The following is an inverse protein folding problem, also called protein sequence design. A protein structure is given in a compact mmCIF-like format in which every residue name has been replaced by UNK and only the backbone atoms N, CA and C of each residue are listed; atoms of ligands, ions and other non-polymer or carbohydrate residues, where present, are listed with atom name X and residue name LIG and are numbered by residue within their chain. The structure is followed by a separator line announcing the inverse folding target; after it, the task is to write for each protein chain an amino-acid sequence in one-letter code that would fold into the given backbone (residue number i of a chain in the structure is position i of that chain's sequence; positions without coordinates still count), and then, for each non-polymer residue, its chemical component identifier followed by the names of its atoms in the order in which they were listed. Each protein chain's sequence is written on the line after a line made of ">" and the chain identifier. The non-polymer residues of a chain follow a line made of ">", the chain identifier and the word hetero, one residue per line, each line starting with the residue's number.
data_IF_396464203919
#
_entry.id   IF_396464203919
#
_cell.length_a   1.000
_cell.length_b   1.000
_cell.length_c   1.000
_cell.angle_alpha   90.00
_cell.angle_beta   90.00
_cell.angle_gamma   90.00
#
_symmetry.space_group_name_H-M   'P 1'
#
loop_
_entity.id
_entity.type
_entity.pdbx_description
1 polymer ?
#
# COMPACT_ATOMS: atom_id res chain seq x y z
N UNK A 1 9.99 6.62 -32.79
CA UNK A 1 9.89 7.13 -32.11
C UNK A 1 10.49 6.32 -30.64
N UNK A 2 11.72 6.39 -30.27
CA UNK A 2 12.28 6.44 -29.03
C UNK A 2 11.23 6.85 -27.89
N UNK A 3 10.33 5.83 -27.29
CA UNK A 3 9.93 5.61 -26.03
C UNK A 3 11.27 5.62 -24.67
N UNK A 4 11.66 7.15 -24.97
CA UNK A 4 13.13 7.10 -23.18
C UNK A 4 11.81 6.17 -22.18
N UNK A 5 12.51 5.19 -22.19
CA UNK A 5 12.41 4.31 -20.38
C UNK A 5 12.68 5.57 -20.06
N UNK A 6 12.30 5.69 -18.83
CA UNK A 6 12.73 6.97 -17.83
C UNK A 6 12.20 5.62 -16.83
N UNK A 7 13.48 4.85 -16.78
CA UNK A 7 13.75 4.37 -15.98
C UNK A 7 14.08 5.02 -14.03
N UNK A 8 13.07 4.30 -13.34
CA UNK A 8 12.82 5.14 -12.28
C UNK A 8 14.20 4.62 -11.27
N UNK A 9 15.14 5.26 -11.06
CA UNK A 9 15.97 5.47 -10.47
C UNK A 9 15.85 4.67 -8.41
N UNK A 10 15.92 3.41 -8.51
CA UNK A 10 14.86 2.95 -7.02
C UNK A 10 16.03 2.85 -5.89
N UNK A 11 16.34 4.09 -5.22
CA UNK A 11 16.80 4.14 -3.77
C UNK A 11 16.44 3.79 -2.72
N UNK A 12 17.72 3.62 -2.06
CA UNK A 12 17.27 2.93 -0.35
C UNK A 12 16.39 3.51 0.16
N UNK A 13 16.01 4.64 0.32
CA UNK A 13 14.71 5.14 0.97
C UNK A 13 13.42 5.00 0.12
N UNK A 14 13.14 4.61 -0.81
CA UNK A 14 12.56 3.85 -1.84
C UNK A 14 12.13 2.50 -1.22
N UNK A 15 13.49 1.46 -1.43
CA UNK A 15 13.15 0.24 -0.19
C UNK A 15 12.49 0.43 0.99
N UNK A 16 13.43 1.24 1.66
CA UNK A 16 12.45 1.55 3.07
C UNK A 16 11.03 2.05 3.33
N UNK A 17 10.30 3.48 2.47
CA UNK A 17 9.16 3.74 1.97
C UNK A 17 8.28 1.82 2.20
N UNK A 18 8.40 1.71 0.84
CA UNK A 18 8.05 0.15 0.21
C UNK A 18 7.48 -1.03 1.80
N UNK A 19 8.47 -0.62 2.59
CA UNK A 19 8.34 -1.45 3.71
C UNK A 19 7.91 -0.48 4.71
N UNK A 20 7.50 0.31 4.87
CA UNK A 20 6.73 1.32 6.01
C UNK A 20 5.39 1.59 5.58
N UNK A 21 5.10 1.38 4.00
CA UNK A 21 3.20 1.23 3.57
C UNK A 21 3.06 0.08 3.75
N UNK A 22 4.17 -1.71 4.17
CA UNK A 22 3.53 -2.78 3.80
C UNK A 22 3.31 -3.38 3.55
N UNK A 23 4.79 -3.71 1.92
CA UNK A 23 4.88 -3.95 0.78
C UNK A 23 5.45 -5.49 1.38
N UNK A 24 5.26 -6.25 0.92
CA UNK A 24 6.11 -7.52 1.51
C UNK A 24 7.65 -7.80 1.35
N UNK A 25 8.78 -7.55 2.12
CA UNK A 25 9.98 -7.67 1.81
C UNK A 25 9.83 -8.74 0.74
N UNK A 26 9.56 -9.97 0.78
CA UNK A 26 9.50 -10.96 -0.61
C UNK A 26 9.24 -10.52 -1.70
N UNK A 27 8.41 -9.76 -2.25
CA UNK A 27 7.99 -9.11 -3.44
C UNK A 27 9.31 -7.92 -3.66
N UNK A 28 9.55 -7.35 -2.70
CA UNK A 28 10.74 -5.95 -3.01
C UNK A 28 12.04 -6.87 -3.58
N UNK A 29 12.50 -7.94 -3.00
CA UNK A 29 13.32 -9.02 -3.33
C UNK A 29 13.09 -9.14 -4.75
N UNK A 30 11.99 -10.15 -4.85
CA UNK A 30 11.89 -10.53 -6.48
C UNK A 30 11.70 -9.47 -7.36
N UNK A 31 11.40 -8.30 -7.07
CA UNK A 31 11.60 -7.89 -8.26
C UNK A 31 12.73 -6.41 -8.64
N UNK A 32 13.47 -6.84 -7.39
CA UNK A 32 15.11 -5.94 -7.63
C UNK A 32 15.43 -6.54 -8.47
N UNK A 33 16.40 -5.69 -9.50
CA UNK A 33 17.30 -6.13 -10.26
C UNK A 33 18.71 -6.88 -9.26
N UNK A 34 19.65 -7.60 -9.66
CA UNK A 34 20.89 -8.29 -8.65
C UNK A 34 21.24 -7.18 -8.02
N UNK A 35 22.04 -6.14 -8.89
CA UNK A 35 22.82 -4.92 -8.66
C UNK A 35 22.18 -4.48 -7.01
N UNK A 36 20.89 -4.38 -6.89
CA UNK A 36 20.13 -3.63 -5.33
C UNK A 36 19.70 -5.02 -5.22
N UNK A 37 19.74 -6.27 -5.30
CA UNK A 37 19.59 -7.02 -3.87
C UNK A 37 20.14 -6.93 -2.91
N UNK A 38 21.48 -6.75 -2.84
CA UNK A 38 22.77 -6.29 -1.74
C UNK A 38 22.41 -5.50 -0.70
N UNK A 39 21.64 -4.49 -1.74
CA UNK A 39 21.21 -2.91 -0.76
C UNK A 39 19.70 -3.29 0.13
N UNK A 40 18.77 -4.43 -0.90
CA UNK A 40 17.92 -4.71 -0.37
C UNK A 40 18.10 -5.69 1.05
N UNK A 41 19.04 -6.76 0.52
CA UNK A 41 19.50 -7.59 2.23
C UNK A 41 20.01 -6.85 3.07
N UNK A 42 20.69 -6.04 2.98
CA UNK A 42 21.30 -4.63 4.09
C UNK A 42 19.85 -3.80 4.85
N UNK A 43 19.34 -3.42 3.98
CA UNK A 43 18.00 -2.93 4.90
C UNK A 43 16.80 -3.60 5.28
N UNK A 44 16.77 -4.84 5.01
CA UNK A 44 15.43 -6.18 5.13
C UNK A 44 15.94 -6.83 6.10
N UNK A 45 17.24 -6.73 6.37
CA UNK A 45 18.02 -7.77 7.05
C UNK A 45 17.86 -9.00 6.03
N UNK A 46 18.91 -10.39 6.27
CA UNK A 46 18.78 -11.05 5.71
C UNK A 46 17.40 -12.10 6.16
N UNK A 47 16.77 -11.78 4.96
CA UNK A 47 15.38 -13.20 4.82
C UNK A 47 16.19 -13.75 3.65
N UNK A 48 17.30 -14.48 3.77
CA UNK A 48 17.48 -15.64 2.77
C UNK A 48 15.99 -16.57 2.76
N UNK A 49 15.48 -16.91 1.19
CA UNK A 49 14.64 -17.56 0.82
C UNK A 49 15.10 -18.84 1.30
N UNK A 50 14.11 -19.26 2.40
CA UNK A 50 14.95 -20.85 3.20
C UNK A 50 15.22 -21.78 1.64
N UNK A 51 14.44 -21.59 0.51
CA UNK A 51 14.59 -22.20 -0.58
C UNK A 51 15.51 -22.34 -1.37
N UNK A 52 16.62 -22.97 -1.97
CA UNK A 52 17.44 -23.44 -2.34
C UNK A 52 16.82 -23.26 -3.85
N UNK A 53 16.94 -22.16 -4.90
CA UNK A 53 16.80 -22.61 -6.57
C UNK A 53 16.65 -23.76 -6.58
N UNK A 54 15.90 -24.08 -7.71
CA UNK A 54 15.63 -25.49 -8.46
C UNK A 54 16.97 -25.24 -9.59
N UNK A 55 18.06 -26.28 -9.33
CA UNK A 55 19.21 -26.49 -10.29
C UNK A 55 18.34 -26.41 -11.71
N UNK A 56 19.43 -26.35 -12.61
CA UNK A 56 18.95 -26.57 -14.36
C UNK A 56 18.54 -27.74 -14.67
N UNK A 57 19.04 -28.98 -13.37
CA UNK A 57 18.49 -30.28 -13.58
C UNK A 57 17.52 -30.78 -13.07
N UNK A 58 17.00 -30.00 -12.31
CA UNK A 58 16.01 -30.03 -11.29
C UNK A 58 14.32 -29.28 -12.39
N UNK A 59 14.68 -27.92 -13.11
CA UNK A 59 14.24 -27.45 -13.64
C UNK A 59 13.62 -28.46 -15.16
N UNK A 60 14.96 -29.07 -15.39
CA UNK A 60 14.44 -30.13 -17.04
C UNK A 60 13.81 -31.38 -16.49
N UNK A 61 13.68 -31.81 -15.04
CA UNK A 61 12.80 -32.73 -14.49
C UNK A 61 11.29 -32.03 -14.73
N UNK A 62 11.08 -31.25 -14.17
CA UNK A 62 10.15 -30.72 -13.74
C UNK A 62 9.07 -30.32 -14.83
N UNK A 63 10.05 -29.59 -16.57
CA UNK A 63 9.46 -29.57 -17.41
C UNK A 63 9.27 -30.71 -18.46
N UNK A 64 9.53 -31.77 -17.84
CA UNK A 64 9.49 -33.26 -18.61
C UNK A 64 8.28 -33.47 -18.21
N UNK A 65 7.82 -33.26 -16.71
CA UNK A 65 6.55 -33.52 -16.05
C UNK A 65 5.49 -32.93 -16.23
N UNK A 66 5.56 -31.83 -17.31
CA UNK A 66 4.87 -31.28 -17.67
C UNK A 66 4.27 -29.67 -16.78
N UNK A 67 5.52 -29.53 -15.99
CA UNK A 67 5.22 -28.41 -15.21
C UNK A 67 5.59 -26.71 -15.63
N UNK A 68 4.67 -25.87 -15.46
CA UNK A 68 4.87 -24.78 -16.18
C UNK A 68 4.84 -23.25 -15.14
N UNK A 69 5.77 -22.37 -16.18
CA UNK A 69 5.97 -21.31 -15.37
C UNK A 69 7.50 -21.73 -14.04
N UNK A 70 8.58 -22.12 -14.31
CA UNK A 70 9.75 -22.91 -14.49
C UNK A 70 10.67 -21.78 -15.09
N UNK A 71 10.17 -21.12 -16.23
CA UNK A 71 10.94 -19.95 -16.88
C UNK A 71 10.77 -18.71 -15.99
N UNK A 72 11.66 -18.24 -15.03
CA UNK A 72 12.11 -16.86 -14.73
C UNK A 72 12.75 -16.51 -16.25
N UNK A 73 11.89 -16.15 -16.99
CA UNK A 73 11.85 -15.39 -18.15
C UNK A 73 11.96 -14.16 -17.72
N UNK A 74 13.15 -13.17 -18.88
CA UNK A 74 13.34 -12.10 -18.76
C UNK A 74 12.62 -10.97 -18.44
N UNK A 75 10.98 -11.59 -19.53
CA UNK A 75 10.16 -10.66 -19.70
C UNK A 75 9.09 -10.57 -17.71
N UNK A 76 9.45 -11.81 -17.22
CA UNK A 76 8.45 -11.96 -15.69
C UNK A 76 9.65 -10.82 -15.21
N UNK A 77 10.73 -10.59 -15.21
CA UNK A 77 11.47 -9.84 -13.93
C UNK A 77 10.94 -8.55 -15.18
N UNK A 78 11.52 -8.43 -16.02
CA UNK A 78 10.59 -7.02 -16.27
C UNK A 78 9.25 -6.26 -15.83
N UNK A 79 8.66 -7.26 -16.12
CA UNK A 79 7.10 -7.13 -15.73
C UNK A 79 7.17 -6.70 -14.35
N UNK A 80 7.75 -7.94 -13.76
CA UNK A 80 8.16 -7.37 -11.80
C UNK A 80 8.51 -5.58 -11.50
N UNK A 81 9.77 -5.88 -12.41
CA UNK A 81 10.32 -4.32 -12.31
C UNK A 81 9.20 -3.16 -12.61
N UNK A 82 8.61 -3.21 -13.46
CA UNK A 82 7.92 -1.99 -13.96
C UNK A 82 6.67 -1.69 -12.99
N UNK A 83 6.16 -3.12 -12.33
CA UNK A 83 5.12 -2.93 -11.51
C UNK A 83 5.78 -2.84 -9.99
N UNK A 84 7.12 -2.82 -9.83
CA UNK A 84 7.29 -2.18 -8.71
C UNK A 84 7.85 -0.74 -8.66
N UNK A 85 8.37 -0.02 -10.05
CA UNK A 85 8.65 1.49 -10.21
C UNK A 85 7.40 2.11 -10.58
N UNK A 86 6.52 1.45 -10.67
CA UNK A 86 4.62 2.05 -10.42
C UNK A 86 4.43 1.95 -8.63
N UNK A 87 4.58 0.92 -7.99
CA UNK A 87 4.28 1.03 -7.09
C UNK A 87 4.94 1.73 -6.35
N UNK A 88 6.54 2.24 -6.51
CA UNK A 88 7.16 3.27 -6.00
C UNK A 88 6.51 4.45 -5.94
N UNK A 89 6.10 4.86 -7.38
CA UNK A 89 5.87 6.03 -7.56
C UNK A 89 4.26 6.60 -6.91
N UNK A 90 3.60 5.62 -7.06
CA UNK A 90 2.20 5.49 -6.28
C UNK A 90 2.86 5.79 -4.44
N UNK A 91 3.31 5.08 -4.00
CA UNK A 91 3.75 5.41 -2.22
C UNK A 91 4.31 6.89 -2.43
N UNK A 92 5.23 7.11 -3.17
CA UNK A 92 5.70 8.46 -3.32
C UNK A 92 4.85 9.87 -3.24
N UNK A 93 3.80 9.53 -4.16
CA UNK A 93 2.51 10.33 -4.38
C UNK A 93 1.83 10.37 -2.88
N UNK A 94 1.71 9.10 -2.83
CA UNK A 94 1.23 9.22 -1.42
C UNK A 94 1.52 9.78 0.27
N UNK A 95 2.80 9.39 0.27
CA UNK A 95 3.25 10.14 1.17
C UNK A 95 3.81 11.87 0.81
N UNK A 96 4.02 12.34 0.12
CA UNK A 96 4.18 13.47 -0.61
C UNK A 96 2.31 14.16 -0.17
N UNK A 97 1.25 13.39 -0.63
CA UNK A 97 0.20 14.16 -0.68
C UNK A 97 -0.32 14.07 0.65
N UNK A 98 0.17 13.40 1.71
CA UNK A 98 0.12 13.19 3.29
C UNK A 98 -0.06 14.47 3.82
N UNK A 99 -0.78 14.82 5.17
CA UNK A 99 -0.77 16.20 5.37
C UNK A 99 -0.12 15.50 7.16
N UNK A 100 0.42 16.60 7.57
CA UNK A 100 1.32 16.76 8.62
C UNK A 100 0.20 16.93 9.52
N UNK A 101 1.12 16.72 10.96
CA UNK A 101 0.42 17.09 12.16
C UNK A 101 -0.73 18.52 12.70
N UNK A 102 0.15 19.29 11.92
CA UNK A 102 -0.27 20.73 11.83
C UNK A 102 -1.87 21.09 10.98
N UNK A 103 -1.46 20.23 9.90
CA UNK A 103 -2.73 20.90 8.60
C UNK A 103 -3.56 20.00 9.45
N UNK A 104 -3.60 18.62 9.58
CA UNK A 104 -4.88 17.38 10.04
C UNK A 104 -5.49 18.71 11.27
N UNK A 105 -4.36 18.97 12.12
CA UNK A 105 -5.29 19.47 13.80
C UNK A 105 -5.85 20.58 13.03
N UNK A 106 -5.35 21.41 12.16
CA UNK A 106 -5.76 23.07 11.70
C UNK A 106 -7.40 22.31 10.75
N UNK A 107 -7.15 21.36 10.14
CA UNK A 107 -8.86 21.02 9.22
C UNK A 107 -9.76 20.60 10.85
N UNK A 108 -9.23 19.63 11.46
CA UNK A 108 -10.43 18.97 12.45
C UNK A 108 -10.39 20.13 13.37
N UNK A 109 -10.10 20.81 13.20
CA UNK A 109 -10.30 21.70 14.94
C UNK A 109 -9.75 21.74 15.94
N UNK A 110 -8.28 20.79 15.96
CA UNK A 110 -8.10 19.95 17.00
C UNK A 110 -6.69 20.31 17.59
N UNK A 111 -6.18 20.18 18.69
CA UNK A 111 -4.96 20.59 19.00
C UNK A 111 -3.86 19.34 18.60
N UNK A 112 -2.53 20.00 18.10
CA UNK A 112 -1.45 18.30 18.14
C UNK A 112 -1.18 17.68 18.45
N UNK A 113 -1.21 17.75 20.23
CA UNK A 113 -1.63 16.77 20.98
C UNK A 113 -2.43 15.80 21.45
N UNK A 114 -3.73 16.55 20.46
CA UNK A 114 -5.35 15.49 20.54
C UNK A 114 -5.22 14.84 19.29
N UNK A 115 -4.20 15.70 18.03
CA UNK A 115 -4.08 14.60 17.04
C UNK A 115 -3.14 13.56 17.58
N UNK A 116 -2.06 13.35 17.57
CA UNK A 116 -1.21 12.63 18.07
C UNK A 116 -1.51 11.37 19.36
N UNK A 117 -2.78 12.33 20.18
CA UNK A 117 -3.28 10.77 20.87
C UNK A 117 -4.36 9.56 19.95
N UNK A 118 -5.54 10.80 18.97
CA UNK A 118 -5.76 10.10 18.67
C UNK A 118 -5.22 8.60 17.60
N UNK A 119 -4.22 9.06 17.59
CA UNK A 119 -3.28 7.69 16.38
C UNK A 119 -2.93 7.12 17.23
N UNK A 120 -2.64 6.90 18.72
CA UNK A 120 -2.10 5.59 19.76
C UNK A 120 -3.45 5.41 20.49
N UNK A 121 -5.11 5.88 20.14
CA UNK A 121 -6.00 4.75 20.28
C UNK A 121 -6.00 3.05 19.73
N UNK A 122 -7.08 2.44 20.31
CA UNK A 122 -6.93 1.33 19.82
C UNK A 122 -8.51 0.50 19.71
N UNK A 123 -9.07 1.09 18.67
CA UNK A 123 -8.17 1.08 17.60
C UNK A 123 -8.09 2.39 17.39
N UNK A 124 -7.23 2.93 16.08
CA UNK A 124 -6.81 4.29 15.93
C UNK A 124 -7.81 5.02 15.57
N UNK A 125 -8.34 6.49 15.58
CA UNK A 125 -9.27 6.69 15.21
C UNK A 125 -8.73 8.32 13.74
N UNK A 126 -7.56 8.00 13.81
CA UNK A 126 -6.93 8.39 12.53
C UNK A 126 -6.11 7.59 12.18
N UNK A 127 -5.81 7.27 10.92
CA UNK A 127 -5.05 6.58 10.14
C UNK A 127 -3.64 7.50 10.19
N UNK A 128 -2.38 6.44 9.95
CA UNK A 128 -1.16 7.51 10.00
C UNK A 128 -0.09 6.94 9.90
N UNK A 129 0.84 7.20 8.67
CA UNK A 129 2.19 6.78 8.20
C UNK A 129 2.83 7.19 9.91
N UNK A 130 3.70 6.83 10.40
CA UNK A 130 4.89 6.76 11.25
C UNK A 130 6.05 6.64 9.92
N UNK A 131 6.59 7.80 9.72
CA UNK A 131 8.25 8.08 9.19
C UNK A 131 9.16 7.79 9.66
N UNK A 132 10.57 7.69 9.36
CA UNK A 132 11.33 7.81 9.97
C UNK A 132 11.78 9.29 10.95
N UNK A 133 12.40 8.85 11.94
CA UNK A 133 12.70 10.25 12.99
C UNK A 133 11.46 10.31 13.96
N UNK A 134 10.32 9.43 13.95
CA UNK A 134 8.81 9.90 14.43
C UNK A 134 7.76 10.67 13.53
N UNK A 135 8.46 11.32 12.42
CA UNK A 135 7.83 12.09 11.58
C UNK A 135 6.06 11.46 11.29
N UNK A 136 4.93 12.38 12.00
CA UNK A 136 3.46 11.35 11.41
C UNK A 136 3.15 12.19 10.27
N UNK A 137 2.59 11.08 9.69
CA UNK A 137 1.59 11.96 8.30
C UNK A 137 0.41 11.00 8.14
N UNK A 138 -0.45 12.31 7.97
CA UNK A 138 -1.95 11.58 7.81
C UNK A 138 -2.32 11.49 6.22
N UNK A 139 -2.59 10.40 5.73
CA UNK A 139 -3.09 10.20 4.62
C UNK A 139 -4.63 10.89 4.31
N UNK A 140 -4.48 11.51 3.03
CA UNK A 140 -5.25 12.63 2.56
C UNK A 140 -6.64 12.16 2.51
N UNK A 141 -7.22 10.53 2.18
CA UNK A 141 -8.19 9.72 1.90
C UNK A 141 -9.41 10.00 3.18
N UNK A 142 -8.43 10.66 4.03
CA UNK A 142 -9.65 10.28 5.60
C UNK A 142 -10.48 11.74 5.67
N UNK A 143 -9.78 12.67 4.81
CA UNK A 143 -10.13 14.14 5.06
C UNK A 143 -11.15 14.32 3.79
N UNK A 144 -12.18 15.73 4.18
CA UNK A 144 -12.57 16.30 3.50
C UNK A 144 -12.52 17.97 3.63
N UNK A 145 -12.83 18.99 2.56
CA UNK A 145 -12.96 20.15 3.49
C UNK A 145 -13.02 20.52 4.65
N UNK A 146 -14.42 20.17 4.98
CA UNK A 146 -15.31 20.38 6.30
C UNK A 146 -14.80 19.28 7.57
N UNK A 147 -13.22 18.09 7.95
CA UNK A 147 -12.72 17.35 8.65
C UNK A 147 -12.75 16.04 7.85
N UNK A 148 -13.01 15.25 8.84
CA UNK A 148 -12.86 13.57 8.57
C UNK A 148 -14.12 13.13 7.64
N UNK A 149 -13.88 12.04 6.81
CA UNK A 149 -15.18 11.63 5.95
C UNK A 149 -15.59 10.86 7.32
N UNK A 150 -17.15 11.04 6.91
CA UNK A 150 -18.39 9.95 7.63
C UNK A 150 -17.40 8.55 7.79
N UNK A 151 -18.34 8.19 8.82
CA UNK A 151 -17.80 6.89 9.61
C UNK A 151 -16.40 6.24 9.44
N UNK A 152 -15.09 7.01 9.32
CA UNK A 152 -13.93 7.11 9.43
C UNK A 152 -13.50 6.00 10.68
N UNK A 153 -14.02 6.26 11.64
CA UNK A 153 -13.64 5.75 13.01
C UNK A 153 -14.15 4.05 12.75
N UNK A 154 -15.68 3.77 12.32
CA UNK A 154 -16.23 2.55 12.36
C UNK A 154 -15.18 2.08 11.07
N UNK A 155 -14.41 2.00 9.86
CA UNK A 155 -14.29 1.77 8.96
C UNK A 155 -12.91 1.42 9.63
N UNK A 156 -11.91 2.09 10.19
CA UNK A 156 -10.44 2.05 10.67
C UNK A 156 -10.52 1.20 11.95
N UNK A 157 -11.91 1.11 12.94
CA UNK A 157 -12.03 -0.48 13.53
C UNK A 157 -11.91 -1.88 13.19
N UNK A 158 -12.63 -1.43 11.79
CA UNK A 158 -12.42 -3.09 11.09
C UNK A 158 -11.45 -3.16 10.01
N UNK A 159 -10.59 -2.27 10.10
CA UNK A 159 -9.11 -2.64 9.44
C UNK A 159 -7.93 -2.57 10.14
N UNK A 160 -8.13 -2.16 11.07
CA UNK A 160 -6.92 -2.32 11.88
C UNK A 160 -6.67 -4.17 13.34
N UNK A 161 -6.18 -4.44 12.98
CA UNK A 161 -4.45 -3.96 12.76
C UNK A 161 -3.90 -4.67 11.45
N UNK A 162 -4.90 -5.02 10.79
CA UNK A 162 -4.86 -5.68 9.65
C UNK A 162 -4.62 -5.14 8.47
N UNK A 163 -5.12 -3.80 8.56
CA UNK A 163 -4.97 -3.66 6.88
C UNK A 163 -4.18 -2.27 6.89
N UNK A 164 -3.04 -1.78 6.63
CA UNK A 164 -1.91 -1.07 6.62
C UNK A 164 -2.54 0.17 5.55
N UNK A 165 -2.51 1.80 6.06
CA UNK A 165 -2.88 3.07 5.78
C UNK A 165 -2.72 2.82 4.09
N UNK A 166 -1.84 2.64 3.46
CA UNK A 166 -1.58 2.56 1.99
C UNK A 166 -2.69 1.93 1.37
N UNK A 167 -2.96 0.41 1.49
CA UNK A 167 -3.75 -0.53 0.95
C UNK A 167 -5.30 -0.24 0.91
N UNK A 168 -5.44 0.32 2.23
CA UNK A 168 -6.82 1.42 2.78
C UNK A 168 -7.59 2.30 1.57
N UNK A 169 -5.85 3.26 1.64
CA UNK A 169 -6.21 4.18 0.37
C UNK A 169 -6.65 4.28 -0.82
N UNK A 170 -6.15 2.60 -1.77
CA UNK A 170 -6.07 2.25 -2.34
C UNK A 170 -7.55 1.42 -2.73
N UNK A 171 -8.11 0.56 -1.88
CA UNK A 171 -9.58 0.56 -1.71
C UNK A 171 -10.71 1.52 -1.19
N UNK A 172 -10.21 2.44 -0.73
CA UNK A 172 -11.17 3.99 -0.13
C UNK A 172 -11.73 4.88 -1.47
N UNK A 173 -10.36 4.91 -2.39
CA UNK A 173 -10.66 5.96 -3.45
C UNK A 173 -11.11 4.69 -4.85
N UNK A 174 -10.89 3.96 -4.94
CA UNK A 174 -10.94 2.94 -6.07
C UNK A 174 -12.39 2.58 -6.13
N UNK A 175 -13.28 2.98 -7.21
CA UNK A 175 -14.62 2.79 -7.82
C UNK A 175 -15.05 1.27 -7.56
N UNK A 176 -15.67 0.78 -6.86
CA UNK A 176 -16.50 -0.43 -6.23
C UNK A 176 -17.47 -1.45 -6.57
N UNK A 177 -17.53 -2.72 -6.77
CA UNK A 177 -18.53 -2.91 -8.01
C UNK A 177 -19.97 -2.97 -7.15
N UNK A 178 -20.27 -3.58 -5.90
CA UNK A 178 -20.89 -3.14 -5.09
C UNK A 178 -21.54 -2.06 -4.61
N UNK A 179 -20.94 -0.75 -5.09
CA UNK A 179 -21.32 0.76 -4.74
C UNK A 179 -21.44 1.30 -6.22
N UNK A 180 -23.15 0.61 -6.75
CA UNK A 180 -23.41 1.12 -7.55
C UNK A 180 -24.53 1.84 -7.47
N UNK A 181 -24.68 2.83 -7.85
CA UNK A 181 -26.06 4.18 -7.72
C UNK A 181 -27.00 4.32 -8.77
N UNK A 182 -27.03 3.19 -10.05
CA UNK A 182 -27.62 2.97 -11.01
C UNK A 182 -26.84 4.09 -12.43
N UNK A 183 -26.63 5.47 -12.41
CA UNK A 183 -25.39 6.10 -13.11
C UNK A 183 -23.95 5.30 -12.63
N UNK A 184 -23.04 4.79 -12.53
CA UNK A 184 -22.11 4.31 -12.33
C UNK A 184 -21.50 3.78 -11.03
N UNK A 185 -20.20 3.17 -10.88
CA UNK A 185 -19.70 2.53 -9.92
C UNK A 185 -19.03 3.96 -8.67
N UNK A 186 -18.85 4.00 -7.34
CA UNK A 186 -18.86 4.77 -6.61
C UNK A 186 -17.68 4.65 -5.93
N UNK A 187 -16.71 5.62 -5.35
CA UNK A 187 -15.11 4.51 -4.34
C UNK A 187 -16.18 4.52 -3.44
N UNK A 188 -15.98 4.01 -2.35
CA UNK A 188 -16.03 4.00 -0.80
C UNK A 188 -16.22 5.54 -0.44
N UNK A 189 -15.13 6.21 -0.45
CA UNK A 189 -14.86 7.45 0.15
C UNK A 189 -16.18 8.19 -0.45
N UNK A 190 -16.25 8.57 -1.74
CA UNK A 190 -17.71 9.00 -2.30
C UNK A 190 -18.79 8.45 -1.91
N UNK A 191 -19.05 7.56 -1.75
CA UNK A 191 -20.07 6.75 -1.44
C UNK A 191 -20.39 7.28 0.19
N UNK A 192 -19.34 7.55 0.87
CA UNK A 192 -19.96 8.28 2.77
C UNK A 192 -19.93 9.39 2.33
N UNK A 193 -18.98 10.06 1.45
CA UNK A 193 -19.36 11.60 1.27
C UNK A 193 -20.77 12.21 1.05
N UNK A 194 -21.17 11.13 0.02
CA UNK A 194 -22.69 11.33 -0.57
C UNK A 194 -23.91 11.15 0.78
N UNK A 195 -23.14 10.62 2.17
CA UNK A 195 -24.22 10.15 3.09
C UNK A 195 -25.01 9.06 2.63
N UNK A 196 -24.70 8.39 1.77
CA UNK A 196 -25.60 6.67 1.65
C UNK A 196 -24.83 5.84 2.48
N UNK A 197 -26.09 4.60 2.84
CA UNK A 197 -25.30 3.61 3.79
C UNK A 197 -24.23 3.26 3.89
N UNK A 198 -23.39 2.90 4.68
CA UNK A 198 -22.28 2.61 5.29
C UNK A 198 -21.80 1.20 5.18
N UNK A 199 -23.32 0.62 5.36
CA UNK A 199 -22.89 -0.79 5.54
C UNK A 199 -22.38 -1.53 4.55
N UNK A 200 -22.40 -1.35 3.15
CA UNK A 200 -21.46 -1.96 2.16
C UNK A 200 -20.28 -2.12 2.13
N UNK A 201 -20.05 -0.25 2.15
CA UNK A 201 -18.37 -0.08 2.64
C UNK A 201 -17.52 -0.96 3.83
N UNK A 202 -18.16 -0.82 5.13
CA UNK A 202 -18.06 -1.26 6.04
C UNK A 202 -17.73 -3.41 6.04
N UNK A 203 -18.86 -3.73 4.95
CA UNK A 203 -18.85 -5.06 4.88
C UNK A 203 -17.45 -5.55 4.10
N UNK A 204 -17.15 -4.47 2.96
CA UNK A 204 -16.38 -4.75 1.98
C UNK A 204 -14.47 -4.53 2.70
N UNK A 205 -14.59 -3.96 3.84
CA UNK A 205 -13.27 -3.86 4.74
C UNK A 205 -13.40 -4.66 5.69
N UNK A 206 -14.40 -5.15 5.94
CA UNK A 206 -14.44 -6.63 6.58
C UNK A 206 -14.04 -8.16 5.86
N UNK A 207 -14.06 -7.93 5.33
CA UNK A 207 -13.98 -9.29 3.91
C UNK A 207 -12.47 -8.93 3.37
N UNK A 208 -11.53 -7.94 3.42
CA UNK A 208 -10.26 -7.72 3.28
C UNK A 208 -9.49 -7.86 4.81
N UNK A 209 -10.50 -7.93 5.59
CA UNK A 209 -9.37 -8.60 6.87
C UNK A 209 -9.28 -10.03 7.47
N UNK A 210 -10.59 -10.80 6.14
CA UNK A 210 -11.14 -12.08 6.83
C UNK A 210 -9.91 -13.45 5.91
N UNK A 211 -9.02 -12.68 5.04
CA UNK A 211 -8.22 -12.95 4.24
C UNK A 211 -6.76 -13.03 4.46
#
# INVERSE_FOLDING_TARGET
>A
MRTENCEVDITAEDIQLLVQVGISKAYIHKALPEHLEGLADTLLGTLRPTGRGLSDTEIAVLRRGGARGLDDSTDDRRCLRESLDALIKECRAFVTEARDTTDAASLLGLSKESIVSKTREVPPSLAVLELDEGTLKFPRWQFTESGAIPHLSDLLSLAYPQVKPFFLARFIDTPHVDLDVGTGRLSPRAWLVRGLDPGPVLDAVKSMTED
#
